data_IF_801623107402
#
_entry.id   IF_801623107402
#
_cell.length_a   1.000
_cell.length_b   1.000
_cell.length_c   1.000
_cell.angle_alpha   90.00
_cell.angle_beta   90.00
_cell.angle_gamma   90.00
#
_symmetry.space_group_name_H-M   'P 1'
#
loop_
_entity.id
_entity.type
_entity.pdbx_description
1 polymer ?
#
# COMPACT_ATOMS: atom_id res chain seq x y z
N UNK A 1 46.05 -1.74 -36.49
CA UNK A 1 44.74 -1.62 -35.90
C UNK A 1 44.15 -2.99 -35.47
N UNK A 2 44.01 -3.67 -34.64
CA UNK A 2 43.42 -4.60 -34.50
C UNK A 2 43.04 -4.24 -33.00
N UNK A 3 40.98 -3.96 -33.46
CA UNK A 3 40.25 -3.74 -32.00
C UNK A 3 40.12 -5.14 -31.36
N UNK A 4 40.15 -4.76 -29.80
CA UNK A 4 39.64 -5.89 -29.18
C UNK A 4 38.02 -6.10 -28.94
N UNK A 5 37.68 -7.23 -28.93
CA UNK A 5 36.38 -7.56 -29.30
C UNK A 5 35.33 -6.84 -28.70
N UNK A 6 34.23 -6.99 -28.54
CA UNK A 6 33.44 -5.50 -27.71
C UNK A 6 32.99 -6.70 -26.48
N UNK A 7 33.33 -6.57 -25.93
CA UNK A 7 32.22 -6.69 -24.50
C UNK A 7 31.32 -7.93 -24.25
N UNK A 8 31.89 -8.60 -22.86
CA UNK A 8 30.62 -9.37 -22.53
C UNK A 8 29.75 -8.88 -21.50
N UNK A 9 28.69 -8.37 -21.93
CA UNK A 9 27.67 -7.00 -21.76
C UNK A 9 26.91 -7.90 -20.49
N UNK A 10 27.02 -9.08 -20.29
CA UNK A 10 26.21 -9.54 -19.65
C UNK A 10 26.94 -10.32 -18.63
N UNK A 11 26.57 -9.35 -17.20
CA UNK A 11 26.85 -10.33 -16.42
C UNK A 11 25.68 -10.55 -15.42
N UNK A 12 25.77 -12.18 -15.11
CA UNK A 12 24.87 -12.46 -13.92
C UNK A 12 24.26 -11.98 -13.40
N UNK A 13 25.08 -11.17 -12.11
CA UNK A 13 23.88 -10.13 -11.72
C UNK A 13 23.17 -9.22 -12.44
N UNK A 14 23.84 -8.58 -13.07
CA UNK A 14 22.71 -7.54 -14.50
C UNK A 14 22.19 -8.20 -14.81
N UNK A 15 21.74 -9.51 -15.01
CA UNK A 15 20.40 -10.00 -15.77
C UNK A 15 19.42 -10.31 -14.37
N UNK A 16 20.09 -10.43 -13.33
CA UNK A 16 19.01 -10.95 -12.06
C UNK A 16 18.95 -9.50 -11.75
N UNK A 17 19.57 -8.15 -11.36
CA UNK A 17 18.99 -7.25 -11.45
C UNK A 17 18.13 -6.34 -12.58
N UNK A 18 17.93 -6.82 -13.43
CA UNK A 18 17.26 -6.73 -14.82
C UNK A 18 15.64 -7.62 -14.45
N UNK A 19 15.98 -8.59 -13.68
CA UNK A 19 14.65 -9.55 -13.79
C UNK A 19 13.96 -8.90 -12.55
N UNK A 20 14.82 -8.29 -11.19
CA UNK A 20 13.75 -7.77 -10.66
C UNK A 20 13.25 -6.08 -11.09
N UNK A 21 14.11 -5.15 -11.19
CA UNK A 21 13.64 -4.36 -12.02
C UNK A 21 12.34 -4.17 -12.70
N UNK A 22 12.55 -5.24 -13.87
CA UNK A 22 10.65 -5.73 -13.97
C UNK A 22 10.05 -5.95 -13.63
N UNK A 23 10.33 -6.72 -12.67
CA UNK A 23 9.03 -7.40 -11.25
C UNK A 23 8.36 -6.37 -10.94
N UNK A 24 9.39 -5.05 -10.48
CA UNK A 24 8.56 -4.23 -9.71
C UNK A 24 8.53 -2.75 -9.92
N UNK A 25 8.32 -2.86 -11.48
CA UNK A 25 8.21 -1.86 -12.54
C UNK A 25 8.99 -0.34 -12.11
N UNK A 26 10.56 -0.80 -12.03
CA UNK A 26 11.11 0.15 -11.48
C UNK A 26 11.70 0.94 -12.85
N UNK A 27 11.70 2.13 -13.49
CA UNK A 27 12.09 2.84 -14.21
C UNK A 27 13.38 3.02 -14.11
N UNK A 28 14.44 1.80 -14.25
CA UNK A 28 15.76 1.89 -14.58
C UNK A 28 16.18 1.95 -15.94
N UNK A 29 17.17 2.75 -16.30
CA UNK A 29 17.62 2.48 -17.57
C UNK A 29 18.24 1.38 -17.80
N UNK A 30 17.68 0.21 -18.14
CA UNK A 30 18.76 -1.05 -18.94
C UNK A 30 18.74 -1.23 -20.49
N UNK A 31 20.18 -1.35 -20.60
CA UNK A 31 20.28 -1.41 -21.79
C UNK A 31 19.43 -3.06 -22.08
N UNK A 32 18.64 -3.03 -23.57
CA UNK A 32 18.02 -4.06 -23.99
C UNK A 32 19.02 -4.90 -24.99
N UNK A 33 18.59 -6.33 -24.60
CA UNK A 33 19.52 -7.70 -24.96
C UNK A 33 19.46 -7.66 -26.34
N UNK A 34 20.25 -7.67 -26.91
CA UNK A 34 20.74 -7.81 -28.46
C UNK A 34 20.48 -8.67 -29.32
N UNK A 35 20.19 -10.32 -28.11
CA UNK A 35 19.90 -11.46 -29.25
C UNK A 35 18.25 -11.19 -29.19
N UNK A 36 17.41 -11.87 -30.32
CA UNK A 36 16.04 -12.24 -30.58
C UNK A 36 15.70 -13.30 -29.39
N UNK A 37 16.03 -14.30 -29.27
CA UNK A 37 15.46 -15.20 -27.76
C UNK A 37 15.31 -14.17 -26.72
N UNK A 38 16.75 -13.33 -26.27
CA UNK A 38 16.75 -12.73 -24.91
C UNK A 38 15.16 -11.43 -25.40
N UNK A 39 15.05 -10.59 -26.17
CA UNK A 39 14.21 -9.98 -26.35
C UNK A 39 12.57 -10.82 -25.85
N UNK A 40 12.56 -11.96 -26.59
CA UNK A 40 11.25 -12.77 -26.54
C UNK A 40 10.94 -13.06 -25.17
N UNK A 41 12.28 -13.50 -24.53
CA UNK A 41 12.34 -13.62 -22.76
C UNK A 41 11.66 -13.02 -21.92
N UNK A 42 12.28 -12.00 -22.93
CA UNK A 42 11.91 -10.32 -21.63
C UNK A 42 10.83 -10.14 -21.87
N UNK A 43 10.04 -9.87 -23.23
CA UNK A 43 8.90 -9.68 -23.48
C UNK A 43 7.66 -10.82 -22.49
N UNK A 44 7.86 -11.94 -22.54
CA UNK A 44 6.77 -13.16 -21.78
C UNK A 44 7.22 -12.37 -20.31
N UNK A 45 8.38 -12.56 -19.79
CA UNK A 45 8.45 -11.64 -18.37
C UNK A 45 7.84 -10.41 -18.18
N UNK A 46 8.10 -9.89 -19.14
CA UNK A 46 7.35 -8.42 -18.50
C UNK A 46 6.01 -8.59 -18.37
N UNK A 47 5.60 -9.21 -19.58
CA UNK A 47 3.82 -10.02 -18.93
C UNK A 47 3.44 -10.75 -18.38
N UNK A 48 4.23 -11.46 -17.39
CA UNK A 48 4.37 -12.08 -16.49
C UNK A 48 4.19 -10.88 -15.10
N UNK A 49 5.29 -10.36 -15.21
CA UNK A 49 5.21 -9.29 -14.00
C UNK A 49 4.11 -8.41 -13.85
N UNK A 50 3.63 -7.73 -15.13
CA UNK A 50 2.59 -6.88 -15.06
C UNK A 50 1.05 -7.70 -14.71
N UNK A 51 1.31 -8.85 -15.44
CA UNK A 51 0.22 -9.63 -14.51
C UNK A 51 0.08 -9.80 -13.12
N UNK A 52 1.18 -10.11 -12.91
CA UNK A 52 0.84 -10.70 -11.27
C UNK A 52 1.03 -9.10 -10.56
N UNK A 53 1.68 -8.00 -11.03
CA UNK A 53 1.53 -6.89 -10.25
C UNK A 53 0.35 -6.43 -10.05
N UNK A 54 -0.49 -6.65 -11.60
CA UNK A 54 -2.52 -6.57 -11.58
C UNK A 54 -2.74 -7.57 -10.44
N UNK A 55 -2.94 -8.41 -10.65
CA UNK A 55 -3.43 -9.41 -9.41
C UNK A 55 -2.90 -9.45 -7.87
N UNK A 56 -2.21 -8.69 -7.97
CA UNK A 56 -1.32 -8.50 -6.22
C UNK A 56 -2.20 -6.87 -6.00
N UNK A 57 -2.38 -6.18 -6.71
CA UNK A 57 -3.32 -4.90 -6.40
C UNK A 57 -4.57 -5.13 -6.70
N UNK A 58 -5.35 -5.80 -7.15
CA UNK A 58 -6.92 -6.85 -7.19
C UNK A 58 -7.31 -7.27 -5.71
N UNK A 59 -6.18 -8.27 -5.13
CA UNK A 59 -6.48 -8.57 -3.91
C UNK A 59 -5.94 -7.38 -2.66
N UNK A 60 -5.13 -7.05 -2.93
CA UNK A 60 -4.62 -6.11 -1.95
C UNK A 60 -5.76 -5.01 -2.08
N UNK A 61 -6.54 -4.73 -3.12
CA UNK A 61 -7.59 -3.40 -3.04
C UNK A 61 -8.88 -4.10 -2.59
N UNK A 62 -9.08 -5.49 -3.00
CA UNK A 62 -10.89 -6.30 -1.84
C UNK A 62 -10.23 -6.06 -0.67
N UNK A 63 -9.01 -6.59 -0.50
CA UNK A 63 -8.67 -6.27 1.37
C UNK A 63 -9.10 -5.02 1.49
N UNK A 64 -8.08 -4.03 0.89
CA UNK A 64 -8.38 -2.66 1.66
C UNK A 64 -9.94 -2.40 1.50
N UNK A 65 -10.83 -2.29 0.50
CA UNK A 65 -11.90 -2.50 1.15
C UNK A 65 -12.34 -3.45 1.95
N UNK A 66 -12.45 -2.81 3.15
CA UNK A 66 -12.50 -3.08 4.55
C UNK A 66 -13.71 -2.68 4.11
N UNK A 67 -14.82 -3.79 4.36
CA UNK A 67 -16.68 -3.95 4.97
C UNK A 67 -15.88 -3.16 6.42
N UNK A 68 -16.31 -1.89 6.58
CA UNK A 68 -16.81 -1.95 8.55
C UNK A 68 -17.89 -2.92 8.39
N UNK A 69 -17.32 -4.41 8.87
CA UNK A 69 -18.36 -4.89 9.86
C UNK A 69 -18.75 -4.38 11.30
N UNK A 70 -19.75 -3.54 10.52
CA UNK A 70 -21.34 -3.13 11.75
C UNK A 70 -21.45 -4.59 12.11
N UNK A 71 -21.00 -4.35 13.84
CA UNK A 71 -21.29 -5.41 14.45
C UNK A 71 -22.89 -6.04 14.17
N UNK A 72 -23.42 -6.82 13.29
CA UNK A 72 -24.50 -7.25 12.91
C UNK A 72 -25.29 -8.34 13.97
N UNK A 73 -25.66 -7.65 15.21
CA UNK A 73 -26.60 -8.89 16.01
C UNK A 73 -27.61 -8.95 15.53
N UNK A 74 -27.53 -10.76 15.36
CA UNK A 74 -28.85 -11.07 14.82
C UNK A 74 -30.35 -10.88 15.57
N UNK A 75 -30.12 -10.60 16.85
CA UNK A 75 -31.41 -9.97 17.98
C UNK A 75 -31.02 -10.36 18.50
N UNK A 76 -31.98 -10.77 20.10
CA UNK A 76 -31.62 -10.38 21.14
C UNK A 76 -31.11 -12.14 21.94
N UNK A 77 -31.12 -13.08 21.25
CA UNK A 77 -30.82 -14.62 21.49
C UNK A 77 -29.21 -14.89 20.73
N UNK A 78 -28.17 -13.76 20.49
CA UNK A 78 -27.10 -13.90 20.03
C UNK A 78 -26.23 -14.50 20.99
N UNK A 79 -25.37 -15.28 20.94
CA UNK A 79 -24.76 -16.05 22.07
C UNK A 79 -23.41 -14.44 22.35
N UNK A 80 -23.56 -13.70 21.92
CA UNK A 80 -22.37 -12.62 22.45
C UNK A 80 -23.13 -11.92 23.57
N UNK A 81 -24.70 -11.89 23.12
CA UNK A 81 -25.19 -10.86 24.12
C UNK A 81 -25.85 -11.71 25.60
N UNK A 82 -26.36 -12.87 25.19
CA UNK A 82 -26.61 -14.56 25.65
C UNK A 82 -25.14 -14.40 27.04
N UNK A 83 -24.03 -14.43 26.78
CA UNK A 83 -22.82 -14.53 27.32
C UNK A 83 -21.68 -13.28 27.16
N UNK A 84 -22.02 -12.58 27.95
CA UNK A 84 -21.14 -11.55 27.77
C UNK A 84 -19.95 -11.50 28.16
N UNK A 85 -19.52 -12.25 28.72
CA UNK A 85 -18.17 -12.56 28.72
C UNK A 85 -17.17 -13.60 28.20
N UNK A 86 -17.80 -14.11 26.71
CA UNK A 86 -17.65 -14.81 25.72
C UNK A 86 -16.58 -14.38 24.89
N UNK A 87 -16.79 -12.95 24.61
CA UNK A 87 -15.82 -12.01 23.22
C UNK A 87 -15.02 -10.90 24.32
N UNK A 88 -14.03 -10.69 23.91
CA UNK A 88 -13.10 -9.11 24.30
C UNK A 88 -12.74 -8.72 23.06
N UNK A 89 -12.80 -7.18 23.28
CA UNK A 89 -13.67 -6.69 24.77
C UNK A 89 -15.03 -7.23 24.31
N UNK A 90 -15.39 -6.93 25.61
CA UNK A 90 -17.18 -7.07 26.10
C UNK A 90 -17.89 -6.27 25.65
N UNK A 91 -18.86 -6.55 25.24
CA UNK A 91 -20.26 -5.66 24.37
C UNK A 91 -20.84 -4.69 25.60
N UNK A 92 -20.78 -3.48 25.56
CA UNK A 92 -21.82 -3.47 26.59
C UNK A 92 -23.14 -2.14 26.00
N UNK A 93 -23.63 -3.08 26.48
CA UNK A 93 -25.01 -3.26 26.23
C UNK A 93 -26.46 -2.50 27.59
N UNK A 94 -27.08 -2.11 27.62
CA UNK A 94 -27.78 -1.17 28.18
C UNK A 94 -29.85 -0.95 27.91
N UNK A 95 -30.66 -0.61 29.14
CA UNK A 95 -31.68 -0.93 28.66
C UNK A 95 -32.05 0.68 29.99
N UNK A 96 -33.15 1.06 29.72
CA UNK A 96 -34.09 1.83 30.74
C UNK A 96 -34.82 1.38 31.46
N UNK A 97 -34.24 1.17 33.29
CA UNK A 97 -34.48 0.50 34.44
C UNK A 97 -36.32 0.47 34.71
N UNK A 98 -36.91 -0.22 35.13
CA UNK A 98 -38.15 -0.49 35.28
C UNK A 98 -39.08 0.01 34.06
N UNK A 99 -38.80 -0.75 32.71
CA UNK A 99 -39.36 -0.76 31.85
C UNK A 99 -39.62 -1.82 31.53
N UNK A 100 -41.03 -1.74 30.46
CA UNK A 100 -41.06 -2.98 29.82
C UNK A 100 -40.21 -3.80 29.37
N UNK A 101 -38.99 -3.21 29.01
CA UNK A 101 -38.25 -4.13 28.08
C UNK A 101 -37.62 -4.86 29.52
N UNK A 102 -36.88 -3.97 30.35
CA UNK A 102 -36.10 -4.53 31.75
C UNK A 102 -36.28 -5.45 32.22
N UNK A 103 -38.28 -5.63 31.95
CA UNK A 103 -38.84 -6.62 33.20
C UNK A 103 -38.76 -7.83 32.18
N UNK A 104 -39.04 -7.56 30.99
CA UNK A 104 -38.62 -8.76 30.12
C UNK A 104 -37.60 -9.45 29.90
N UNK A 105 -36.75 -8.53 29.86
CA UNK A 105 -34.90 -9.18 30.09
C UNK A 105 -34.54 -9.56 31.15
N UNK A 106 -34.94 -9.60 32.31
CA UNK A 106 -35.60 -9.99 33.52
C UNK A 106 -35.85 -11.38 33.59
N UNK A 107 -37.18 -11.46 32.64
CA UNK A 107 -37.77 -12.78 33.16
C UNK A 107 -36.79 -13.99 32.60
N UNK A 108 -37.00 -13.33 31.05
CA UNK A 108 -36.17 -14.26 29.88
C UNK A 108 -34.89 -14.81 29.91
N UNK A 109 -33.91 -13.56 30.17
CA UNK A 109 -32.87 -13.72 29.69
C UNK A 109 -31.76 -13.08 31.16
N UNK A 110 -32.14 -13.22 32.14
CA UNK A 110 -31.51 -13.65 33.37
C UNK A 110 -30.02 -13.08 33.35
N UNK A 111 -28.99 -14.04 32.71
CA UNK A 111 -27.77 -13.89 33.03
C UNK A 111 -27.29 -12.42 32.17
N UNK A 112 -28.05 -12.18 31.35
CA UNK A 112 -28.32 -10.98 30.19
C UNK A 112 -28.46 -9.69 30.99
N UNK A 113 -29.35 -9.79 31.75
CA UNK A 113 -29.69 -8.75 32.44
C UNK A 113 -29.02 -8.49 33.55
N UNK A 114 -28.56 -9.29 34.13
CA UNK A 114 -27.60 -9.03 35.73
C UNK A 114 -26.29 -8.31 34.77
N UNK A 115 -25.81 -8.49 33.73
CA UNK A 115 -24.88 -7.98 33.55
C UNK A 115 -25.19 -6.58 33.06
N UNK A 116 -25.94 -6.42 32.41
CA UNK A 116 -26.59 -5.12 31.62
C UNK A 116 -27.29 -4.31 32.60
N UNK A 117 -27.38 -4.41 34.25
CA UNK A 117 -27.67 -3.61 35.08
C UNK A 117 -27.17 -2.43 35.51
N UNK A 118 -26.01 -2.91 35.48
CA UNK A 118 -24.14 -2.04 35.60
C UNK A 118 -24.31 -0.59 34.30
N UNK A 119 -24.73 -1.09 33.46
CA UNK A 119 -24.81 -0.45 32.21
C UNK A 119 -25.95 0.76 31.49
N UNK A 120 -26.81 0.54 32.83
CA UNK A 120 -28.03 0.64 32.22
C UNK A 120 -28.57 2.50 32.05
N UNK A 121 -29.53 2.94 31.69
CA UNK A 121 -29.25 4.53 30.90
C UNK A 121 -30.60 4.94 31.79
N UNK A 122 -30.99 6.12 32.19
CA UNK A 122 -32.14 6.71 32.93
C UNK A 122 -33.20 6.97 31.84
N UNK A 123 -32.48 7.64 30.75
CA UNK A 123 -33.62 7.79 29.54
C UNK A 123 -33.50 7.49 28.37
N UNK A 124 -33.85 7.34 27.33
CA UNK A 124 -33.84 6.75 26.07
C UNK A 124 -32.95 7.73 25.56
N UNK A 125 -33.17 9.27 25.09
CA UNK A 125 -31.89 9.95 24.67
C UNK A 125 -30.62 10.04 25.74
N UNK A 126 -30.31 10.21 26.97
CA UNK A 126 -28.76 9.45 26.89
C UNK A 126 -28.56 8.12 26.48
N UNK A 127 -29.14 7.00 26.24
CA UNK A 127 -28.97 5.27 25.81
C UNK A 127 -28.84 5.94 25.14
N UNK A 128 -29.29 6.74 23.63
CA UNK A 128 -28.89 6.83 22.36
C UNK A 128 -27.47 7.82 22.21
N UNK A 129 -27.15 9.11 23.04
CA UNK A 129 -25.98 9.51 23.60
C UNK A 129 -25.21 8.66 23.47
N UNK A 130 -25.26 7.83 24.33
CA UNK A 130 -24.12 6.48 24.89
C UNK A 130 -23.83 6.35 23.99
N UNK A 131 -24.93 5.67 22.78
CA UNK A 131 -24.41 4.88 21.66
C UNK A 131 -23.40 5.78 20.65
N UNK A 132 -23.92 6.98 20.41
CA UNK A 132 -23.32 8.04 19.42
C UNK A 132 -21.92 8.40 19.91
N UNK A 133 -21.41 8.15 21.38
CA UNK A 133 -20.26 8.52 22.05
C UNK A 133 -19.26 7.30 22.55
N UNK A 134 -20.19 6.33 22.15
CA UNK A 134 -19.03 4.81 22.05
C UNK A 134 -19.21 4.54 23.72
N UNK A 135 -20.17 5.31 24.53
CA UNK A 135 -19.73 4.54 25.87
C UNK A 135 -21.03 2.94 26.05
N UNK A 136 -21.45 3.08 24.85
CA UNK A 136 -22.25 1.65 24.98
C UNK A 136 -22.13 1.73 23.32
N UNK A 137 -21.93 0.10 23.48
CA UNK A 137 -21.84 -0.40 22.11
C UNK A 137 -23.50 -1.06 21.65
N UNK A 138 -24.00 -1.17 22.18
CA UNK A 138 -26.00 -1.57 21.89
C UNK A 138 -26.80 -0.69 22.82
N UNK A 139 -27.70 -0.30 22.12
CA UNK A 139 -28.81 0.24 23.17
C UNK A 139 -30.46 -0.47 22.70
N UNK A 140 -31.00 -1.09 24.23
CA UNK A 140 -32.06 -2.34 23.96
C UNK A 140 -32.87 -1.53 24.25
N UNK A 141 -34.15 -1.36 23.53
CA UNK A 141 -35.33 -0.40 23.87
C UNK A 141 -36.12 -1.16 22.71
N UNK A 142 -37.70 -0.21 22.90
CA UNK A 142 -38.72 -0.44 21.95
C UNK A 142 -38.40 -0.36 20.50
N UNK A 143 -38.57 -1.24 19.96
CA UNK A 143 -38.04 -1.32 18.40
C UNK A 143 -39.07 -0.14 17.26
N UNK A 144 -40.41 0.00 17.92
CA UNK A 144 -40.66 1.48 17.11
C UNK A 144 -40.22 2.83 17.38
N UNK A 145 -39.80 2.99 18.58
CA UNK A 145 -39.64 4.16 19.28
C UNK A 145 -37.98 4.23 18.43
N UNK A 146 -37.12 3.21 18.52
CA UNK A 146 -35.61 3.09 17.84
C UNK A 146 -35.88 3.39 16.40
N UNK A 147 -36.85 2.64 15.91
CA UNK A 147 -36.58 2.54 14.21
C UNK A 147 -37.08 4.60 13.94
N UNK A 148 -38.19 4.87 14.86
CA UNK A 148 -38.33 6.54 14.62
C UNK A 148 -36.99 6.91 14.90
N UNK A 149 -36.54 7.19 15.88
CA UNK A 149 -35.17 8.00 16.48
C UNK A 149 -34.30 8.05 15.35
N UNK A 150 -33.94 6.68 14.78
CA UNK A 150 -32.91 6.45 13.75
C UNK A 150 -33.17 6.94 12.31
N UNK A 151 -34.48 6.87 12.45
CA UNK A 151 -35.08 7.73 10.51
C UNK A 151 -34.88 9.14 10.79
N UNK A 152 -35.14 9.75 12.37
CA UNK A 152 -34.57 11.14 12.34
C UNK A 152 -33.71 11.72 12.64
N UNK A 153 -32.99 11.04 12.77
CA UNK A 153 -31.09 11.43 12.26
C UNK A 153 -31.17 11.75 11.63
N UNK A 154 -29.77 13.22 11.75
CA UNK A 154 -29.58 13.82 10.87
C UNK A 154 -28.53 13.58 9.92
N UNK A 155 -27.36 12.47 10.52
CA UNK A 155 -25.88 12.06 9.96
C UNK A 155 -25.90 10.37 10.07
N UNK A 156 -27.65 9.92 9.93
CA UNK A 156 -27.24 8.69 9.85
C UNK A 156 -26.84 7.66 10.52
N UNK A 157 -26.03 8.31 11.77
CA UNK A 157 -25.04 7.52 12.20
C UNK A 157 -25.56 6.05 12.89
N UNK A 158 -27.06 6.05 13.41
CA UNK A 158 -27.73 5.21 14.34
C UNK A 158 -28.21 4.23 12.98
N UNK A 159 -28.03 2.64 13.14
CA UNK A 159 -29.16 1.93 12.49
C UNK A 159 -29.54 0.70 13.89
N UNK A 160 -30.84 0.35 13.36
CA UNK A 160 -31.42 -0.96 14.27
C UNK A 160 -31.01 -2.12 13.38
N UNK A 161 -30.46 -2.64 14.50
CA UNK A 161 -29.85 -4.08 14.82
C UNK A 161 -30.91 -5.29 14.72
N UNK A 162 -30.74 -6.53 14.25
CA UNK A 162 -31.53 -7.55 14.83
C UNK A 162 -32.72 -7.85 14.65
N UNK A 163 -33.58 -9.13 14.36
CA UNK A 163 -35.12 -8.84 14.71
C UNK A 163 -35.63 -9.03 16.24
N UNK A 164 -36.97 -8.17 15.71
CA UNK A 164 -37.27 -8.08 16.31
C UNK A 164 -37.78 -8.91 17.19
N UNK A 165 -37.60 -9.11 19.09
CA UNK A 165 -37.68 -10.36 19.76
C UNK A 165 -39.30 -10.32 20.30
N UNK A 166 -39.88 -9.37 20.16
CA UNK A 166 -41.48 -9.37 20.65
C UNK A 166 -42.13 -8.88 19.82
N UNK A 167 -43.19 -9.26 19.24
CA UNK A 167 -43.96 -8.45 17.80
C UNK A 167 -45.20 -8.32 19.24
N UNK A 168 -45.19 -7.40 19.84
CA UNK A 168 -46.01 -6.91 20.25
C UNK A 168 -46.61 -5.26 20.34
N UNK A 169 -48.08 -5.36 20.06
CA UNK A 169 -48.49 -3.70 19.42
C UNK A 169 -49.11 -3.17 20.46
N UNK A 170 -49.20 -1.50 20.23
CA UNK A 170 -49.53 -1.04 21.36
C UNK A 170 -51.42 -0.64 21.14
N UNK A 171 -51.76 -0.46 22.65
CA UNK A 171 -53.21 -0.77 22.83
C UNK A 171 -53.72 0.10 23.68
N UNK A 172 -55.05 0.79 23.32
CA UNK A 172 -55.76 1.88 24.17
C UNK A 172 -56.36 0.84 25.03
N UNK A 173 -55.68 1.09 26.47
CA UNK A 173 -56.66 0.91 27.83
C UNK A 173 -57.86 1.30 28.22
N UNK A 174 -58.98 0.77 28.49
CA UNK A 174 -59.93 1.27 28.98
C UNK A 174 -60.40 0.89 30.53
N UNK A 175 -61.72 1.55 30.93
CA UNK A 175 -61.72 0.83 32.34
C UNK A 175 -62.20 -0.58 32.57
N UNK A 176 -62.24 -1.71 32.98
CA UNK A 176 -63.39 -2.77 33.38
C UNK A 176 -64.75 -2.67 32.63
N UNK A 177 -65.15 -3.40 31.64
CA UNK A 177 -66.63 -2.91 31.59
C UNK A 177 -66.76 -2.01 30.20
N UNK A 178 -66.27 -0.87 30.20
CA UNK A 178 -66.36 0.53 29.06
C UNK A 178 -67.12 -0.35 28.07
N UNK A 179 -68.50 0.66 27.87
CA UNK A 179 -69.47 0.17 26.90
C UNK A 179 -68.61 0.58 25.37
N UNK A 180 -67.58 1.62 25.68
CA UNK A 180 -66.85 2.37 24.35
C UNK A 180 -65.52 1.49 23.84
N UNK A 181 -65.32 0.09 23.97
CA UNK A 181 -64.43 -0.83 23.48
C UNK A 181 -64.70 -1.50 22.20
N UNK A 182 -65.70 -2.27 21.79
CA UNK A 182 -66.48 -2.12 20.62
C UNK A 182 -66.60 -1.19 19.77
N UNK A 183 -67.14 -0.40 20.18
CA UNK A 183 -66.97 1.14 19.24
C UNK A 183 -65.78 1.24 18.38
N UNK A 184 -64.67 1.63 19.84
CA UNK A 184 -63.15 1.80 19.46
C UNK A 184 -62.65 0.84 18.89
N UNK A 185 -62.63 -0.22 19.09
CA UNK A 185 -62.40 -1.82 17.74
C UNK A 185 -62.77 -1.34 16.47
N UNK A 186 -63.78 -1.53 16.38
CA UNK A 186 -64.69 -1.24 14.84
C UNK A 186 -63.96 -0.07 14.39
N UNK A 187 -64.42 1.16 14.73
CA UNK A 187 -63.15 1.81 14.27
C UNK A 187 -62.00 2.07 13.40
N UNK A 188 -60.76 1.26 14.88
CA UNK A 188 -59.85 0.94 14.50
C UNK A 188 -59.68 -0.17 13.56
N UNK A 189 -60.28 -1.11 12.86
CA UNK A 189 -60.44 -2.06 12.36
C UNK A 189 -60.82 -1.45 10.73
N UNK A 190 -61.45 -0.53 10.75
CA UNK A 190 -61.66 0.74 9.59
C UNK A 190 -61.05 1.31 9.25
N UNK A 191 -60.00 1.93 10.18
CA UNK A 191 -59.17 2.20 9.73
C UNK A 191 -57.61 1.63 8.80
N UNK A 192 -57.42 0.44 9.56
CA UNK A 192 -56.61 -0.60 9.42
C UNK A 192 -56.95 -1.00 7.67
N UNK A 193 -58.47 -1.38 7.37
CA UNK A 193 -58.65 -1.38 6.15
C UNK A 193 -58.54 -0.92 5.24
N UNK A 194 -58.75 1.07 5.26
CA UNK A 194 -59.05 1.95 4.13
C UNK A 194 -57.46 2.18 4.31
N UNK A 195 -56.39 1.57 4.86
CA UNK A 195 -55.01 2.04 5.10
C UNK A 195 -54.66 3.29 5.40
N UNK A 196 -55.36 3.91 6.24
CA UNK A 196 -55.01 5.48 6.99
C UNK A 196 -53.91 5.06 7.80
N UNK A 197 -53.54 3.93 8.16
CA UNK A 197 -52.17 3.52 9.75
C UNK A 197 -51.16 4.22 8.99
N UNK A 198 -50.99 3.43 7.65
CA UNK A 198 -50.03 3.16 7.06
C UNK A 198 -49.83 5.04 6.33
N UNK A 199 -50.66 5.09 5.95
CA UNK A 199 -50.45 6.89 5.18
C UNK A 199 -50.24 7.33 6.89
N UNK A 200 -50.39 7.54 7.83
CA UNK A 200 -50.25 8.31 9.59
C UNK A 200 -48.64 7.64 9.50
N UNK A 201 -48.24 6.54 9.23
CA UNK A 201 -47.16 5.93 9.78
C UNK A 201 -46.19 6.94 8.41
N UNK A 202 -46.73 6.64 7.14
CA UNK A 202 -45.51 7.39 6.37
C UNK A 202 -45.51 8.96 6.35
N UNK A 203 -46.55 9.35 7.34
CA UNK A 203 -46.26 11.01 7.56
C UNK A 203 -45.47 11.65 8.37
N UNK A 204 -45.59 10.42 9.71
CA UNK A 204 -44.91 10.92 11.05
C UNK A 204 -43.64 10.23 11.42
N UNK A 205 -43.52 8.65 11.09
CA UNK A 205 -42.55 8.04 10.91
C UNK A 205 -41.55 8.02 9.58
N UNK A 206 -41.61 8.66 8.72
CA UNK A 206 -40.58 8.99 7.75
C UNK A 206 -39.59 10.64 7.78
N UNK A 207 -38.53 9.74 8.22
CA UNK A 207 -37.18 11.21 8.52
C UNK A 207 -36.32 11.05 6.95
N UNK A 208 -35.29 11.64 7.34
CA UNK A 208 -34.44 11.83 5.91
C UNK A 208 -33.33 10.60 6.08
N UNK A 209 -33.48 9.93 7.28
CA UNK A 209 -32.82 8.71 7.06
C UNK A 209 -33.09 7.53 6.58
N UNK A 210 -32.60 7.07 5.40
CA UNK A 210 -33.81 5.85 4.67
C UNK A 210 -32.50 4.40 5.20
N UNK A 211 -33.02 3.20 6.12
CA UNK A 211 -32.19 2.48 6.23
C UNK A 211 -31.68 1.26 5.51
N UNK A 212 -32.12 1.54 4.29
CA UNK A 212 -32.00 0.63 3.00
C UNK A 212 -31.49 1.15 1.63
N UNK A 213 -31.15 2.43 2.00
CA UNK A 213 -30.24 3.12 1.04
C UNK A 213 -28.94 4.11 1.38
N UNK A 214 -28.39 3.63 2.15
CA UNK A 214 -27.08 3.68 2.46
C UNK A 214 -26.37 3.15 0.93
N UNK A 215 -26.12 4.46 0.17
CA UNK A 215 -25.23 4.86 -0.66
C UNK A 215 -23.82 4.74 0.35
N UNK A 216 -23.45 3.21 0.08
CA UNK A 216 -22.01 3.48 0.87
C UNK A 216 -21.38 4.58 1.21
N UNK A 217 -21.35 5.02 2.41
CA UNK A 217 -20.57 5.85 3.29
C UNK A 217 -19.24 5.99 3.05
N UNK A 218 -19.28 7.01 1.89
CA UNK A 218 -17.48 7.32 1.47
C UNK A 218 -16.58 6.11 2.54
N UNK A 219 -15.80 5.72 2.10
CA UNK A 219 -15.19 4.60 2.87
C UNK A 219 -14.21 5.14 3.03
N UNK A 220 -14.10 5.28 4.56
CA UNK A 220 -13.42 5.67 6.02
C UNK A 220 -11.81 6.34 4.75
N UNK A 221 -11.36 7.52 4.65
CA UNK A 221 -9.65 7.52 4.50
C UNK A 221 -8.88 6.65 4.98
N UNK A 222 -8.18 5.52 3.98
CA UNK A 222 -7.39 5.03 4.40
C UNK A 222 -5.95 5.16 5.88
N UNK A 223 -7.00 4.14 6.43
CA UNK A 223 -6.26 4.50 8.19
C UNK A 223 -4.37 3.86 7.66
N UNK A 224 -3.72 5.04 8.71
CA UNK A 224 -2.22 5.28 8.83
C UNK A 224 -1.98 3.47 9.17
N UNK A 225 -2.90 2.90 10.05
CA UNK A 225 -2.75 1.53 10.43
C UNK A 225 -2.42 0.34 9.36
N UNK A 226 -3.61 0.91 8.78
CA UNK A 226 -3.29 -0.19 7.21
C UNK A 226 -2.04 0.19 6.65
N UNK A 227 -1.27 1.03 6.74
CA UNK A 227 0.33 1.26 5.49
C UNK A 227 1.45 0.94 6.88
N UNK A 228 1.24 1.04 8.17
CA UNK A 228 2.34 0.53 9.50
C UNK A 228 2.77 -0.26 8.81
N UNK A 229 2.79 -1.52 8.51
CA UNK A 229 3.69 -2.70 7.49
C UNK A 229 4.44 -2.37 6.68
N UNK A 230 3.78 -1.65 5.72
CA UNK A 230 4.86 -1.09 4.75
C UNK A 230 6.10 -0.28 5.16
N UNK A 231 5.53 0.77 5.90
CA UNK A 231 6.51 1.12 6.88
C UNK A 231 7.61 0.74 7.33
N UNK A 232 7.16 -0.16 8.54
CA UNK A 232 8.02 -0.99 8.79
C UNK A 232 9.39 -1.89 7.84
N UNK A 233 8.40 -2.52 7.02
CA UNK A 233 9.39 -2.82 6.06
C UNK A 233 10.47 -1.96 5.14
N UNK A 234 10.25 -1.00 4.95
CA UNK A 234 10.59 0.17 3.99
C UNK A 234 12.11 0.58 5.56
N UNK A 235 11.78 0.52 6.65
CA UNK A 235 12.50 1.06 7.97
C UNK A 235 13.79 -0.20 7.83
N UNK A 236 13.07 -1.97 7.72
CA UNK A 236 13.84 -3.25 8.15
C UNK A 236 14.83 -2.84 6.71
N UNK A 237 14.19 -2.42 5.25
CA UNK A 237 15.44 -2.21 4.31
C UNK A 237 16.31 -1.79 4.31
N UNK A 238 16.46 -0.13 4.80
CA UNK A 238 17.32 1.09 5.07
C UNK A 238 18.48 0.33 6.09
N UNK A 239 17.43 -0.39 6.95
CA UNK A 239 18.71 -1.30 8.24
C UNK A 239 19.99 -2.23 7.09
N UNK A 240 19.27 -2.90 6.37
CA UNK A 240 19.55 -3.91 5.98
C UNK A 240 20.98 -3.39 5.33
N UNK A 241 20.50 -2.28 4.27
CA UNK A 241 21.10 -2.07 3.56
C UNK A 241 22.73 -1.44 3.88
N UNK A 242 22.19 -0.82 5.57
CA UNK A 242 23.33 0.12 5.76
C UNK A 242 24.49 -0.89 6.68
N UNK A 243 23.46 -2.09 7.28
CA UNK A 243 24.57 -3.53 7.37
C UNK A 243 25.67 -3.59 5.75
N UNK A 244 24.49 -3.87 4.80
CA UNK A 244 25.54 -4.78 3.80
C UNK A 244 26.73 -3.50 3.42
N UNK A 245 26.57 -2.07 3.22
CA UNK A 245 27.41 -1.27 3.26
C UNK A 245 28.26 -1.44 4.24
N UNK A 246 28.18 -1.62 5.49
CA UNK A 246 29.39 -1.42 6.37
C UNK A 246 30.12 -2.94 6.34
N UNK A 247 29.18 -4.27 5.86
CA UNK A 247 30.02 -5.49 5.54
C UNK A 247 31.08 -4.98 4.42
N UNK A 248 30.77 -4.49 3.64
CA UNK A 248 31.44 -4.22 2.13
C UNK A 248 32.47 -3.32 2.83
N UNK A 249 32.34 -2.80 3.46
CA UNK A 249 33.67 -1.81 3.50
C UNK A 249 34.66 -2.45 4.32
N UNK A 250 34.15 -3.67 5.35
CA UNK A 250 35.18 -4.18 6.24
C UNK A 250 35.74 -5.22 5.44
N UNK A 251 35.05 -5.79 4.73
CA UNK A 251 35.36 -6.36 3.67
C UNK A 251 36.64 -6.18 2.56
N UNK A 252 36.30 -5.03 2.40
CA UNK A 252 37.46 -4.39 1.85
C UNK A 252 38.41 -3.84 2.25
N UNK A 253 38.26 -3.02 3.43
CA UNK A 253 39.33 -2.84 3.90
C UNK A 253 40.38 -4.00 4.82
N UNK A 254 39.91 -4.75 5.37
CA UNK A 254 40.42 -5.94 6.15
C UNK A 254 40.87 -7.14 5.91
N UNK A 255 39.29 -7.79 4.93
CA UNK A 255 39.42 -8.82 4.25
C UNK A 255 40.81 -9.15 3.13
N UNK A 256 40.52 -7.99 2.48
CA UNK A 256 41.36 -7.67 1.34
C UNK A 256 43.00 -7.44 1.61
N UNK A 257 42.99 -7.35 2.81
CA UNK A 257 44.45 -7.24 3.08
C UNK A 257 44.84 -8.03 3.89
N UNK A 258 44.27 -8.74 4.21
CA UNK A 258 44.32 -10.20 4.89
C UNK A 258 44.63 -11.14 3.69
N UNK A 259 43.75 -11.25 2.71
CA UNK A 259 43.74 -12.17 1.75
C UNK A 259 44.81 -12.29 0.78
N UNK A 260 45.01 -10.83 0.38
CA UNK A 260 46.57 -10.56 -0.41
C UNK A 260 47.65 -10.94 0.55
N UNK A 261 47.97 -11.60 1.47
CA UNK A 261 48.76 -11.97 2.72
C UNK A 261 48.96 -13.53 2.59
N UNK A 262 47.42 -14.12 2.53
CA UNK A 262 47.20 -15.47 2.44
C UNK A 262 46.78 -16.01 1.18
N UNK A 263 47.78 -15.93 0.40
CA UNK A 263 47.54 -16.29 -1.19
C UNK A 263 47.49 -17.86 -1.06
N UNK A 264 46.90 -18.77 -0.79
CA UNK A 264 47.18 -20.64 -1.50
C UNK A 264 45.49 -20.67 -1.66
N UNK A 265 45.69 -20.60 -2.71
CA UNK A 265 44.82 -21.24 -4.30
C UNK A 265 43.37 -22.27 -3.67
N UNK A 266 42.41 -21.34 -3.43
CA UNK A 266 40.89 -21.92 -2.82
C UNK A 266 39.89 -21.55 -3.80
N UNK A 267 39.74 -22.12 -4.44
CA UNK A 267 38.15 -22.27 -5.43
C UNK A 267 37.14 -20.99 -4.87
N UNK A 268 36.76 -20.94 -4.00
CA UNK A 268 36.44 -19.61 -3.51
C UNK A 268 36.74 -18.34 -3.35
N UNK A 269 38.41 -17.85 -3.86
CA UNK A 269 39.02 -17.12 -4.01
C UNK A 269 38.61 -16.59 -5.83
N UNK A 270 38.49 -17.77 -6.24
CA UNK A 270 38.35 -16.83 -7.48
C UNK A 270 36.90 -16.26 -8.25
N UNK A 271 35.83 -16.82 -6.72
CA UNK A 271 34.89 -15.99 -7.48
C UNK A 271 34.63 -14.77 -7.05
N UNK A 272 35.40 -14.65 -5.57
CA UNK A 272 35.62 -13.53 -4.67
C UNK A 272 36.59 -12.70 -6.07
N UNK A 273 37.57 -12.71 -6.70
CA UNK A 273 38.55 -12.23 -7.74
C UNK A 273 37.36 -12.16 -8.78
N UNK A 274 36.49 -12.78 -9.31
CA UNK A 274 35.87 -12.38 -10.86
C UNK A 274 34.64 -11.15 -10.41
N UNK A 275 34.06 -11.37 -8.98
CA UNK A 275 33.02 -9.97 -8.49
C UNK A 275 33.84 -8.62 -8.43
N UNK A 276 35.32 -8.65 -7.96
CA UNK A 276 35.85 -7.88 -7.57
C UNK A 276 36.61 -6.68 -8.76
N UNK A 277 36.91 -7.85 -10.04
CA UNK A 277 37.42 -7.31 -11.01
C UNK A 277 36.09 -6.60 -12.17
N UNK A 278 34.96 -6.70 -12.24
CA UNK A 278 33.63 -6.42 -12.70
C UNK A 278 33.34 -4.82 -12.14
N UNK A 279 33.44 -4.70 -11.11
CA UNK A 279 33.41 -3.49 -10.05
C UNK A 279 34.08 -2.04 -10.19
N UNK A 280 35.42 -2.25 -10.75
CA UNK A 280 36.94 -1.48 -11.19
C UNK A 280 36.89 -0.56 -12.34
N UNK A 281 36.13 -0.32 -12.92
CA UNK A 281 36.33 0.53 -14.26
C UNK A 281 38.18 1.25 -14.22
N UNK A 282 38.48 1.89 -12.39
CA UNK A 282 39.64 2.36 -12.63
C UNK A 282 40.73 1.76 -12.45
N UNK A 283 40.78 0.24 -12.03
CA UNK A 283 41.64 -1.16 -11.82
C UNK A 283 41.97 -1.43 -13.45
N UNK A 284 41.13 -1.88 -14.10
CA UNK A 284 41.47 -2.00 -15.65
C UNK A 284 42.18 -0.65 -16.28
N UNK A 285 41.98 0.30 -15.89
CA UNK A 285 42.81 1.29 -16.55
C UNK A 285 44.39 1.69 -15.94
N UNK A 286 44.25 1.60 -15.25
CA UNK A 286 45.45 1.23 -14.38
C UNK A 286 46.28 0.84 -15.21
N UNK A 287 45.92 -0.88 -15.08
CA UNK A 287 46.58 -1.86 -15.63
C UNK A 287 46.95 -2.06 -16.86
N UNK A 288 46.05 -1.80 -18.18
CA UNK A 288 45.90 -1.76 -19.81
C UNK A 288 46.94 -0.38 -19.60
N UNK A 289 47.52 0.56 -18.64
CA UNK A 289 48.30 2.08 -18.93
C UNK A 289 49.95 1.84 -18.28
N UNK A 290 49.69 0.68 -17.52
CA UNK A 290 50.95 -0.37 -17.02
C UNK A 290 51.61 -0.84 -17.90
N UNK A 291 50.81 -1.94 -18.61
CA UNK A 291 50.87 -2.59 -19.73
C UNK A 291 51.72 -1.66 -20.56
N UNK A 292 50.55 -0.73 -21.20
CA UNK A 292 51.42 0.11 -22.08
C UNK A 292 52.41 0.58 -21.83
N UNK A 293 53.15 0.98 -20.47
CA UNK A 293 54.27 1.96 -20.36
C UNK A 293 55.87 0.68 -19.91
N UNK A 294 55.18 -0.47 -19.72
CA UNK A 294 56.32 -1.35 -19.98
C UNK A 294 56.66 -2.54 -20.92
N UNK A 295 55.79 -2.36 -21.90
CA UNK A 295 56.18 -3.20 -23.60
C UNK A 295 57.32 -2.81 -24.05
N UNK A 296 58.86 -3.82 -23.42
CA UNK A 296 60.00 -3.55 -23.86
C UNK A 296 60.15 -4.40 -25.78
N UNK A 297 59.97 -3.67 -26.72
CA UNK A 297 60.19 -4.20 -27.93
C UNK A 297 61.67 -5.30 -27.71
N UNK A 298 61.38 -6.08 -28.52
CA UNK A 298 62.47 -7.18 -28.72
C UNK A 298 63.43 -6.95 -29.76
N UNK A 299 62.82 -6.35 -30.96
CA UNK A 299 63.48 -5.79 -32.01
C UNK A 299 63.33 -4.17 -32.01
N UNK A 300 64.98 -3.96 -32.73
CA UNK A 300 65.14 -2.62 -32.71
C UNK A 300 64.67 -1.84 -33.53
N UNK A 301 64.29 -2.29 -34.27
CA UNK A 301 63.02 -1.60 -35.29
C UNK A 301 61.56 -1.16 -34.78
N UNK A 302 61.06 -1.73 -33.80
CA UNK A 302 59.94 -1.70 -32.69
C UNK A 302 60.20 -0.29 -31.82
N UNK A 303 61.97 -0.56 -31.30
CA UNK A 303 62.00 0.67 -30.45
C UNK A 303 62.26 1.77 -31.05
N UNK A 304 62.64 2.10 -32.76
CA UNK A 304 62.91 3.12 -33.19
C UNK A 304 60.99 4.11 -33.79
N UNK A 305 60.37 3.16 -33.52
CA UNK A 305 58.51 3.42 -34.03
C UNK A 305 58.28 4.14 -32.90
N UNK A 306 58.60 2.93 -31.69
CA UNK A 306 57.92 3.70 -30.34
C UNK A 306 58.62 4.83 -30.07
N UNK A 307 60.02 5.57 -30.31
CA UNK A 307 60.58 6.46 -29.83
C UNK A 307 59.69 7.62 -30.98
N UNK A 308 59.64 7.61 -31.89
CA UNK A 308 59.31 8.18 -32.85
C UNK A 308 57.69 8.67 -32.81
N UNK A 309 57.33 7.87 -32.18
CA UNK A 309 55.27 8.04 -31.66
C UNK A 309 55.66 8.68 -30.55
N UNK A 310 56.49 8.37 -29.47
CA UNK A 310 56.41 9.58 -28.53
C UNK A 310 56.81 10.42 -28.57
N UNK A 311 58.00 11.07 -29.86
CA UNK A 311 58.51 12.42 -29.94
C UNK A 311 57.37 12.97 -30.50
N UNK A 312 56.69 12.34 -31.68
CA UNK A 312 55.35 13.11 -32.11
C UNK A 312 53.72 13.55 -31.11
N UNK A 313 54.11 12.43 -30.11
CA UNK A 313 53.20 12.86 -29.04
C UNK A 313 54.20 13.63 -28.13
N UNK A 314 54.91 14.10 -27.88
CA UNK A 314 55.72 14.88 -26.54
C UNK A 314 55.47 16.24 -27.39
N UNK A 315 55.82 16.85 -29.08
CA UNK A 315 55.80 17.74 -29.89
C UNK A 315 54.16 18.18 -30.14
N UNK A 316 53.41 17.31 -30.36
CA UNK A 316 51.96 17.58 -29.95
C UNK A 316 51.31 18.38 -28.49
N UNK A 317 51.46 18.05 -27.45
CA UNK A 317 51.56 18.37 -26.42
C UNK A 317 52.18 19.24 -25.97
N UNK A 318 53.38 19.69 -26.25
CA UNK A 318 54.03 21.19 -26.48
C UNK A 318 53.30 21.82 -27.24
N UNK A 319 52.91 21.42 -28.32
CA UNK A 319 52.03 22.43 -29.20
C UNK A 319 50.95 22.90 -28.35
N UNK A 320 50.12 22.02 -27.72
CA UNK A 320 48.70 22.16 -26.99
C UNK A 320 49.02 23.31 -25.76
N UNK A 321 49.91 23.49 -25.41
CA UNK A 321 50.64 23.91 -24.25
C UNK A 321 51.10 25.41 -24.64
N UNK A 322 51.47 25.53 -25.67
CA UNK A 322 51.65 27.02 -26.76
C UNK A 322 50.36 27.46 -26.88
N UNK A 323 49.42 26.35 -27.28
CA UNK A 323 48.29 26.95 -28.17
C UNK A 323 47.48 27.29 -26.69
N UNK A 324 47.42 26.71 -25.51
CA UNK A 324 46.49 27.04 -24.57
C UNK A 324 47.45 28.46 -23.59
N UNK A 325 48.64 28.68 -23.62
CA UNK A 325 49.20 30.22 -23.33
C UNK A 325 49.11 31.14 -24.35
N UNK A 326 49.27 30.87 -25.57
CA UNK A 326 48.52 32.31 -26.24
C UNK A 326 47.26 32.51 -26.16
N UNK A 327 45.98 31.08 -25.94
CA UNK A 327 44.56 31.70 -25.92
C UNK A 327 44.42 32.51 -24.35
N UNK A 328 45.28 31.68 -23.75
CA UNK A 328 45.57 32.78 -22.00
C UNK A 328 46.21 33.88 -21.81
N UNK A 329 46.98 34.74 -22.97
CA UNK A 329 47.26 35.80 -23.80
C UNK A 329 46.34 36.76 -23.87
N UNK A 330 45.36 35.83 -25.01
CA UNK A 330 43.93 36.47 -25.32
C UNK A 330 43.43 36.81 -24.57
N UNK A 331 43.18 36.27 -23.06
CA UNK A 331 42.21 36.62 -22.07
C UNK A 331 41.11 35.29 -22.03
N UNK A 332 41.63 34.32 -22.74
CA UNK A 332 40.62 33.07 -23.11
C UNK A 332 40.86 32.54 -22.26
N UNK A 333 39.84 32.07 -20.75
CA UNK A 333 39.95 31.05 -19.89
C UNK A 333 39.27 29.59 -20.71
N UNK A 334 40.07 28.49 -20.34
CA UNK A 334 39.51 27.19 -20.91
C UNK A 334 38.09 26.51 -20.32
N UNK A 335 37.06 26.51 -20.61
CA UNK A 335 35.64 26.18 -19.86
C UNK A 335 35.97 25.27 -19.18
N UNK A 336 35.42 24.57 -17.67
CA UNK A 336 35.89 23.60 -17.46
C UNK A 336 34.84 22.57 -17.92
N UNK A 337 35.63 21.66 -18.21
CA UNK A 337 34.94 20.36 -19.10
C UNK A 337 33.32 20.51 -19.42
N UNK A 338 32.79 20.71 -20.41
CA UNK A 338 31.32 20.39 -20.30
C UNK A 338 31.28 19.11 -20.61
N UNK A 339 30.91 18.03 -20.03
CA UNK A 339 30.26 17.06 -20.07
C UNK A 339 29.25 17.15 -21.25
N UNK A 340 29.66 16.69 -22.68
CA UNK A 340 28.58 17.02 -23.54
C UNK A 340 27.84 15.90 -23.34
N UNK A 341 26.40 16.53 -22.76
CA UNK A 341 24.83 15.27 -22.59
C UNK A 341 24.68 15.77 -23.93
N UNK A 342 24.17 15.05 -24.63
CA UNK A 342 23.81 14.93 -26.22
C UNK A 342 22.34 14.82 -25.75
N UNK A 343 21.19 16.14 -25.61
CA UNK A 343 19.86 16.20 -25.57
C UNK A 343 19.44 15.86 -27.10
N UNK A 344 19.64 14.62 -27.36
CA UNK A 344 18.18 14.08 -28.23
C UNK A 344 17.18 14.22 -27.51
N UNK A 345 16.56 14.87 -28.54
CA UNK A 345 14.47 15.40 -28.04
C UNK A 345 13.87 13.78 -28.79
N UNK A 346 13.19 13.46 -27.82
CA UNK A 346 12.29 12.23 -27.79
C UNK A 346 10.80 12.42 -27.51
N UNK A 347 10.68 14.03 -27.72
CA UNK A 347 9.42 14.42 -27.78
C UNK A 347 8.24 14.02 -28.66
N UNK A 348 8.73 12.72 -29.42
CA UNK A 348 8.21 12.06 -29.93
C UNK A 348 7.31 10.69 -30.10
N UNK A 349 7.34 10.52 -28.63
CA UNK A 349 6.84 8.89 -28.18
C UNK A 349 6.09 8.65 -27.00
N UNK A 350 6.03 10.27 -26.43
CA UNK A 350 5.08 10.85 -25.35
C UNK A 350 3.83 11.19 -25.78
N UNK A 351 3.73 11.59 -27.55
CA UNK A 351 2.77 12.09 -28.11
C UNK A 351 1.64 10.60 -28.59
N UNK A 352 2.30 9.36 -28.76
CA UNK A 352 1.94 7.98 -29.19
C UNK A 352 1.06 7.53 -27.90
N UNK A 353 1.85 7.01 -27.05
CA UNK A 353 1.15 6.69 -25.99
C UNK A 353 0.18 7.32 -25.07
N UNK A 354 -0.14 8.53 -24.95
CA UNK A 354 -1.01 9.12 -24.25
C UNK A 354 -2.20 8.81 -25.47
N UNK A 355 -2.33 8.92 -27.11
CA UNK A 355 -3.40 8.64 -27.65
C UNK A 355 -3.76 6.99 -27.92
N UNK A 356 -3.33 6.07 -27.06
CA UNK A 356 -3.68 4.87 -26.99
C UNK A 356 -4.29 4.39 -26.07
N UNK A 357 -4.45 5.66 -25.00
CA UNK A 357 -5.09 5.18 -23.51
C UNK A 357 -7.00 5.90 -23.61
N UNK A 358 -7.00 6.38 -24.90
CA UNK A 358 -8.50 6.92 -25.27
C UNK A 358 -8.94 6.28 -25.79
N UNK A 359 -8.26 4.92 -26.09
CA UNK A 359 -8.95 3.63 -27.10
C UNK A 359 -9.48 3.09 -26.31
N UNK A 360 -9.28 2.50 -25.25
CA UNK A 360 -9.82 1.90 -24.14
C UNK A 360 -10.55 2.24 -22.80
N UNK A 361 -11.17 3.10 -23.06
CA UNK A 361 -12.28 3.68 -22.11
C UNK A 361 -13.66 4.49 -22.86
#
# INVERSE_FOLDING_TARGET
QVSPSPNHRFSLFRTYWLVWAVLFQAAVHVDSPRGFTARFMTNVWAMFAVVFLAIYTANLAAFMITREEFHEFSGLDDSRLSKPFSHKPMYRFGTIPWSHTDSTLSKYFAPMHAYMKNQNRSTVAEGIEAVLSGELDAFIYDGTVLDFLVAQDEDCRLLTVGSWYAMTGYGIAFSRNSKYVQMFNKQMLDFRENVEFSRLRRYWMTGTCKPGKQEHKSSDPLALEQFLSAFLLLMSGILLAAVLLALEHVYFKYVRKHLAKTDRGGCCALISLSMGKSLTFRGAVFEAQDILRHHRCRDPICDTHLWKVKHELDLARMKIRQLQKELEAHGIKPSRRASIVVTIHHQHLAQTVFRLTECWY
#
